data_IF_655770554892
#
_entry.id   IF_655770554892
#
_cell.length_a   1.000
_cell.length_b   1.000
_cell.length_c   1.000
_cell.angle_alpha   90.00
_cell.angle_beta   90.00
_cell.angle_gamma   90.00
#
_symmetry.space_group_name_H-M   'P 1'
#
loop_
_entity.id
_entity.type
_entity.pdbx_description
1 polymer ?
#
# COMPACT_ATOMS: atom_id res chain seq x y z
N UNK A 1 -6.89 16.27 69.13
CA UNK A 1 -6.77 15.12 69.32
C UNK A 1 -7.87 14.19 68.26
N UNK A 2 -7.26 13.48 67.13
CA UNK A 2 -8.20 13.25 65.85
C UNK A 2 -7.62 14.06 64.30
N UNK A 3 -6.06 14.08 63.85
CA UNK A 3 -6.20 14.29 63.10
C UNK A 3 -5.22 12.74 62.43
N UNK A 4 -5.61 12.30 60.81
CA UNK A 4 -4.88 10.97 60.89
C UNK A 4 -5.95 9.84 60.50
N UNK A 5 -6.75 9.58 59.61
CA UNK A 5 -7.05 9.09 58.57
C UNK A 5 -7.77 9.09 57.27
N UNK A 6 -7.04 9.09 56.35
CA UNK A 6 -7.29 9.08 54.54
C UNK A 6 -5.57 8.80 53.98
N UNK A 7 -5.10 8.24 54.33
CA UNK A 7 -3.83 7.77 53.62
C UNK A 7 -3.18 6.11 53.42
N UNK A 8 -5.04 5.78 52.46
CA UNK A 8 -4.24 4.98 52.13
C UNK A 8 -5.38 4.58 50.10
N UNK A 9 -5.45 5.48 49.96
CA UNK A 9 -6.35 5.68 48.57
C UNK A 9 -5.69 6.61 47.46
N UNK A 10 -4.73 7.66 47.35
CA UNK A 10 -3.94 8.35 47.05
C UNK A 10 -3.16 8.35 46.07
N UNK A 11 -2.40 7.01 46.33
CA UNK A 11 -1.44 6.40 45.45
C UNK A 11 -2.18 5.41 44.16
N UNK A 12 -3.46 4.91 44.24
CA UNK A 12 -4.14 4.18 43.36
C UNK A 12 -5.14 4.93 42.12
N UNK A 13 -4.85 5.99 42.22
CA UNK A 13 -5.02 7.10 41.43
C UNK A 13 -4.16 7.73 40.34
N UNK A 14 -3.01 7.22 40.85
CA UNK A 14 -1.60 7.82 39.91
C UNK A 14 -1.15 6.70 38.71
N UNK A 15 -1.82 5.31 39.36
CA UNK A 15 -1.37 4.02 38.41
C UNK A 15 -1.59 4.02 36.41
N UNK A 16 -3.12 4.40 36.46
CA UNK A 16 -3.24 4.09 34.83
C UNK A 16 -2.93 5.49 33.87
N UNK A 17 -1.76 6.42 34.26
CA UNK A 17 -1.43 7.44 33.64
C UNK A 17 -0.11 6.87 32.55
N UNK A 18 0.38 6.05 33.13
CA UNK A 18 1.85 5.77 32.63
C UNK A 18 1.32 4.58 31.21
N UNK A 19 0.55 3.70 31.37
CA UNK A 19 0.70 2.69 30.04
C UNK A 19 0.13 3.16 28.52
N UNK A 20 -0.14 4.24 28.32
CA UNK A 20 -1.10 4.88 27.54
C UNK A 20 0.52 5.36 26.30
N UNK A 21 1.60 5.65 26.18
CA UNK A 21 2.75 5.93 25.76
C UNK A 21 3.46 4.80 24.90
N UNK A 22 3.02 4.16 24.92
CA UNK A 22 4.23 2.72 24.02
C UNK A 22 3.44 3.07 22.46
N UNK A 23 2.79 4.00 22.28
CA UNK A 23 3.17 4.33 20.35
C UNK A 23 4.85 4.31 20.41
N UNK A 24 4.76 3.08 19.05
CA UNK A 24 5.98 2.99 18.67
C UNK A 24 5.65 3.97 17.10
N UNK A 25 6.67 5.13 17.20
CA UNK A 25 7.22 5.94 16.92
C UNK A 25 7.81 5.63 15.61
N UNK A 26 7.62 5.39 14.29
CA UNK A 26 8.37 4.93 13.79
C UNK A 26 9.38 6.07 12.79
N UNK A 27 11.02 6.09 12.63
CA UNK A 27 11.33 7.25 11.94
C UNK A 27 11.00 7.63 10.35
N UNK A 28 10.53 8.39 9.81
CA UNK A 28 10.59 8.76 8.79
C UNK A 28 11.06 8.12 7.89
N UNK A 29 10.81 7.47 6.94
CA UNK A 29 11.62 6.69 5.67
C UNK A 29 13.21 8.10 5.23
N UNK A 30 12.50 8.99 5.42
CA UNK A 30 13.17 10.27 4.76
C UNK A 30 14.28 10.52 5.52
N UNK A 31 14.60 9.71 7.15
CA UNK A 31 15.57 10.06 7.82
C UNK A 31 16.70 9.32 7.54
N UNK A 32 16.25 8.14 6.54
CA UNK A 32 17.34 7.04 5.53
C UNK A 32 18.25 7.70 4.75
N UNK A 33 19.62 7.33 4.77
CA UNK A 33 20.68 8.18 3.63
C UNK A 33 20.00 7.67 2.35
N UNK A 34 19.63 9.05 1.28
CA UNK A 34 18.93 8.66 -0.22
C UNK A 34 19.28 7.26 -0.72
N UNK A 35 20.86 7.40 -0.71
CA UNK A 35 21.41 5.94 -1.42
C UNK A 35 20.92 4.35 -0.87
N UNK A 36 20.56 4.18 0.01
CA UNK A 36 20.32 3.22 1.04
C UNK A 36 18.29 3.06 -0.11
N UNK A 37 17.82 3.99 -0.22
CA UNK A 37 16.26 4.48 -1.00
C UNK A 37 16.19 4.14 -2.09
N UNK A 38 17.32 3.75 -2.69
CA UNK A 38 16.94 3.52 -4.61
C UNK A 38 16.56 2.32 -4.94
N UNK A 39 15.40 2.38 -5.67
CA UNK A 39 14.72 1.43 -6.04
C UNK A 39 14.83 1.80 -7.57
N UNK A 40 15.11 0.31 -8.05
CA UNK A 40 14.33 -0.17 -9.81
C UNK A 40 12.89 -0.88 -9.72
N UNK A 41 12.01 -0.36 -10.67
CA UNK A 41 11.05 0.17 -11.10
C UNK A 41 10.72 -1.19 -12.14
N UNK A 42 11.12 -3.34 -11.97
CA UNK A 42 10.51 -3.53 -13.37
C UNK A 42 9.71 -3.42 -13.76
N UNK A 43 9.07 -3.54 -14.45
CA UNK A 43 7.78 -3.65 -15.73
C UNK A 43 7.20 -4.81 -15.22
N UNK A 44 5.73 -4.61 -14.73
CA UNK A 44 5.20 -5.82 -14.21
C UNK A 44 4.61 -6.64 -15.13
N UNK A 45 4.88 -7.89 -15.03
CA UNK A 45 4.19 -8.66 -15.75
C UNK A 45 2.74 -9.11 -15.90
N UNK A 46 2.31 -9.49 -16.53
CA UNK A 46 0.55 -9.66 -16.86
C UNK A 46 0.05 -11.19 -17.33
N UNK A 47 -0.34 -11.92 -16.02
CA UNK A 47 -1.03 -13.20 -16.79
C UNK A 47 -2.71 -13.17 -16.53
N UNK A 48 -3.53 -11.56 -17.03
CA UNK A 48 -4.64 -11.86 -17.26
C UNK A 48 -5.03 -11.39 -19.11
N UNK A 49 -6.21 -11.85 -19.34
CA UNK A 49 -6.31 -11.32 -20.23
C UNK A 49 -6.69 -9.38 -20.90
N UNK A 50 -6.54 -8.97 -19.91
CA UNK A 50 -6.60 -7.12 -19.90
C UNK A 50 -4.96 -6.82 -20.38
N UNK A 51 -4.85 -6.43 -21.75
CA UNK A 51 -3.52 -6.30 -22.22
C UNK A 51 -2.30 -4.80 -21.55
N UNK A 52 -3.38 -3.98 -21.29
CA UNK A 52 -2.91 -2.96 -20.84
C UNK A 52 -2.77 -2.45 -19.06
N UNK A 53 -3.42 -3.41 -18.55
CA UNK A 53 -3.58 -3.02 -16.94
C UNK A 53 -2.11 -2.48 -16.17
N UNK A 54 -1.10 -3.87 -16.81
CA UNK A 54 0.30 -3.80 -16.46
C UNK A 54 0.92 -2.22 -16.19
N UNK A 55 0.80 -1.78 -17.66
CA UNK A 55 1.33 -0.29 -18.26
C UNK A 55 1.36 0.60 -17.60
N UNK A 56 -0.55 0.67 -17.47
CA UNK A 56 -0.93 1.75 -16.56
C UNK A 56 -0.61 1.89 -15.22
N UNK A 57 -0.22 0.43 -14.58
CA UNK A 57 -0.19 0.22 -13.05
C UNK A 57 1.12 0.45 -12.86
N UNK A 58 2.36 0.74 -13.93
CA UNK A 58 3.46 1.04 -13.81
C UNK A 58 3.59 1.73 -13.64
N UNK A 59 3.20 2.95 -14.61
CA UNK A 59 3.23 4.36 -14.57
C UNK A 59 2.26 5.21 -13.47
N UNK A 60 1.57 4.42 -12.96
CA UNK A 60 0.85 5.00 -12.02
C UNK A 60 1.56 5.01 -10.59
N UNK A 61 2.04 3.57 -10.73
CA UNK A 61 2.90 2.89 -9.33
C UNK A 61 4.36 4.12 -9.13
N UNK A 62 4.52 4.17 -10.79
CA UNK A 62 5.92 5.33 -10.57
C UNK A 62 5.92 6.94 -10.24
N UNK A 63 4.36 7.10 -10.39
CA UNK A 63 3.90 8.56 -9.91
C UNK A 63 3.82 8.58 -8.38
N UNK A 64 2.50 7.51 -8.20
CA UNK A 64 2.82 7.44 -6.84
C UNK A 64 3.65 7.42 -5.30
N UNK A 65 5.03 6.31 -5.84
CA UNK A 65 6.67 6.26 -5.36
C UNK A 65 7.32 8.09 -5.33
N UNK A 66 7.05 8.27 -6.07
CA UNK A 66 7.85 9.80 -6.81
C UNK A 66 7.16 11.02 -5.58
N UNK A 67 5.64 10.77 -5.58
CA UNK A 67 4.85 12.09 -4.57
C UNK A 67 4.90 11.40 -3.16
N UNK A 68 5.72 10.14 -3.01
CA UNK A 68 6.21 10.45 -1.34
C UNK A 68 7.31 10.53 -0.89
N UNK A 69 8.37 10.34 -1.93
CA UNK A 69 9.39 10.83 -1.72
C UNK A 69 10.40 9.47 -0.53
N UNK A 70 9.02 8.90 -0.69
CA UNK A 70 9.93 7.66 0.88
C UNK A 70 11.33 6.59 0.16
N UNK A 71 10.92 6.66 -1.23
CA UNK A 71 12.04 5.93 -2.09
C UNK A 71 12.08 6.77 -3.38
N UNK A 72 13.80 6.35 -4.06
CA UNK A 72 14.07 7.52 -5.29
C UNK A 72 14.03 6.43 -6.24
N UNK A 73 13.39 6.71 -7.18
CA UNK A 73 13.60 5.76 -8.67
C UNK A 73 14.98 6.11 -9.26
N UNK A 74 15.64 5.08 -9.53
CA UNK A 74 16.44 4.95 -10.67
C UNK A 74 16.64 4.58 -12.01
N UNK A 75 17.03 5.16 -12.94
CA UNK A 75 16.91 3.88 -14.29
C UNK A 75 17.37 3.42 -14.62
N UNK A 76 18.36 2.99 -13.94
CA UNK A 76 19.38 1.52 -14.43
C UNK A 76 19.18 0.68 -13.04
N UNK A 77 19.29 -0.56 -13.21
CA UNK A 77 19.16 -1.80 -12.66
C UNK A 77 20.44 -1.64 -11.53
N UNK A 78 21.53 -1.37 -12.30
CA UNK A 78 22.77 -1.20 -11.04
C UNK A 78 22.78 0.04 -10.46
N UNK A 79 22.05 0.73 -9.96
CA UNK A 79 22.16 2.34 -9.02
C UNK A 79 21.02 1.79 -8.09
N UNK A 80 20.53 0.44 -8.35
CA UNK A 80 19.53 0.82 -7.48
C UNK A 80 19.69 -0.15 -6.20
N UNK A 81 19.58 0.21 -4.84
CA UNK A 81 19.57 -0.60 -3.49
C UNK A 81 18.46 -1.97 -3.60
N UNK A 82 17.16 -1.17 -4.16
CA UNK A 82 16.14 -2.29 -4.24
C UNK A 82 15.46 -2.41 -5.58
N UNK A 83 15.02 -3.86 -5.75
CA UNK A 83 14.29 -3.50 -6.74
C UNK A 83 12.72 -4.43 -6.63
N UNK A 84 11.88 -3.86 -7.09
CA UNK A 84 10.36 -4.09 -7.54
C UNK A 84 10.19 -4.77 -8.09
N UNK A 85 9.36 -6.27 -8.30
CA UNK A 85 9.17 -6.69 -9.18
C UNK A 85 6.99 -7.48 -9.10
N UNK A 86 6.89 -7.38 -9.77
CA UNK A 86 5.39 -7.17 -9.24
C UNK A 86 4.33 -8.34 -11.00
N UNK A 87 3.38 -9.11 -10.78
CA UNK A 87 2.51 -9.51 -11.84
C UNK A 87 1.24 -9.16 -11.57
N UNK A 88 0.44 -8.78 -12.66
CA UNK A 88 -0.95 -8.78 -12.72
C UNK A 88 -1.07 -10.19 -12.96
N UNK A 89 -2.16 -11.22 -11.45
CA UNK A 89 -2.32 -12.22 -11.62
C UNK A 89 -3.93 -11.91 -11.61
N UNK A 90 -5.12 -10.60 -11.31
CA UNK A 90 -6.21 -10.53 -12.02
C UNK A 90 -6.71 -9.54 -12.35
N UNK A 91 -7.32 -9.08 -13.03
CA UNK A 91 -8.41 -8.54 -13.41
C UNK A 91 -9.96 -8.55 -14.00
N UNK A 92 -10.69 -8.32 -13.45
CA UNK A 92 -12.28 -8.53 -13.87
C UNK A 92 -13.22 -7.25 -13.86
N UNK A 93 -14.12 -7.58 -14.24
CA UNK A 93 -15.54 -6.50 -14.68
C UNK A 93 -16.68 -7.60 -14.00
N UNK A 94 -17.61 -7.17 -13.02
CA UNK A 94 -18.50 -7.78 -12.84
C UNK A 94 -19.58 -6.95 -12.84
N UNK A 95 -20.98 -7.32 -13.54
CA UNK A 95 -22.08 -6.59 -13.11
C UNK A 95 -22.87 -6.95 -11.71
N UNK A 96 -23.32 -5.96 -10.76
CA UNK A 96 -23.73 -6.30 -9.58
C UNK A 96 -25.13 -6.24 -9.36
N UNK A 97 -25.60 -5.05 -10.19
CA UNK A 97 -27.05 -4.91 -10.40
C UNK A 97 -27.43 -4.70 -11.97
N UNK A 98 -28.76 -5.32 -12.05
CA UNK A 98 -29.29 -5.07 -12.88
C UNK A 98 -31.04 -4.54 -13.25
N UNK A 99 -31.28 -3.86 -14.46
CA UNK A 99 -31.84 -3.32 -14.88
C UNK A 99 -33.22 -4.14 -14.94
N UNK A 100 -34.62 -4.02 -15.10
CA UNK A 100 -36.10 -4.65 -15.68
C UNK A 100 -35.88 -5.49 -16.82
N UNK A 101 -34.80 -5.22 -17.70
CA UNK A 101 -34.07 -6.26 -18.93
C UNK A 101 -33.21 -6.65 -18.75
N UNK A 102 -32.58 -6.76 -17.72
CA UNK A 102 -31.07 -7.31 -17.14
C UNK A 102 -30.12 -7.44 -18.00
N UNK A 103 -30.09 -5.77 -18.35
CA UNK A 103 -28.83 -4.89 -17.95
C UNK A 103 -27.81 -4.93 -17.12
N UNK A 104 -26.86 -4.49 -17.04
CA UNK A 104 -26.24 -4.49 -15.76
C UNK A 104 -25.89 -2.77 -15.78
N UNK A 105 -26.41 -1.98 -14.22
CA UNK A 105 -26.00 -0.76 -14.93
C UNK A 105 -25.37 -0.54 -13.35
N UNK A 106 -25.17 -1.64 -12.46
CA UNK A 106 -24.02 -1.06 -11.79
C UNK A 106 -22.65 -2.31 -11.94
N UNK A 107 -21.59 -2.05 -11.87
CA UNK A 107 -20.04 -2.75 -11.80
C UNK A 107 -19.20 -3.02 -10.81
N UNK A 108 -18.54 -3.94 -10.69
CA UNK A 108 -17.56 -4.16 -9.87
C UNK A 108 -16.08 -4.22 -10.72
N UNK A 109 -14.81 -3.47 -10.25
CA UNK A 109 -13.91 -3.99 -11.09
C UNK A 109 -12.86 -4.54 -10.02
N UNK A 110 -12.18 -5.12 -9.92
CA UNK A 110 -11.48 -6.03 -9.07
C UNK A 110 -10.01 -6.18 -9.86
N UNK A 111 -8.98 -6.05 -9.08
CA UNK A 111 -7.29 -6.22 -9.44
C UNK A 111 -6.91 -6.74 -8.57
N UNK A 112 -6.07 -7.72 -8.64
CA UNK A 112 -4.92 -8.46 -7.81
C UNK A 112 -3.63 -8.42 -8.82
N UNK A 113 -2.64 -8.05 -7.53
CA UNK A 113 -1.23 -8.10 -8.33
C UNK A 113 -0.47 -9.21 -7.02
N UNK A 114 0.72 -10.16 -7.62
CA UNK A 114 1.85 -10.38 -6.91
C UNK A 114 2.94 -9.69 -6.75
N UNK A 115 3.30 -9.02 -5.64
CA UNK A 115 4.69 -8.12 -5.93
C UNK A 115 5.66 -8.60 -4.76
N UNK A 116 7.14 -8.49 -5.41
CA UNK A 116 8.75 -8.76 -4.69
C UNK A 116 9.67 -7.80 -4.61
N UNK A 117 9.38 -7.42 -3.03
CA UNK A 117 10.87 -6.58 -3.23
C UNK A 117 12.05 -7.15 -2.76
N UNK A 118 13.19 -6.82 -3.11
CA UNK A 118 14.55 -7.48 -2.97
C UNK A 118 15.17 -6.31 -2.47
N UNK A 119 16.12 -6.86 -1.74
CA UNK A 119 17.86 -5.82 -1.92
C UNK A 119 18.20 -6.50 -2.67
N UNK A 120 19.58 -5.57 -3.78
CA UNK A 120 20.46 -6.18 -4.53
C UNK A 120 21.32 -6.13 -4.33
N UNK A 121 22.20 -6.00 -3.32
CA UNK A 121 23.32 -5.85 -2.54
C UNK A 121 23.53 -7.79 -2.17
N UNK A 122 22.43 -8.29 -1.48
CA UNK A 122 22.21 -9.36 -0.71
C UNK A 122 21.64 -10.43 -0.89
N UNK A 123 20.27 -10.11 -2.06
CA UNK A 123 19.15 -10.48 -2.93
C UNK A 123 18.49 -11.13 -2.22
N UNK A 124 18.06 -10.79 -0.45
CA UNK A 124 17.49 -10.71 0.25
C UNK A 124 15.81 -10.09 -0.01
N UNK A 125 15.05 -10.93 0.01
CA UNK A 125 13.40 -10.67 -0.41
C UNK A 125 13.50 -9.83 1.13
N UNK A 126 12.73 -8.26 0.89
CA UNK A 126 12.21 -7.81 1.74
C UNK A 126 10.84 -7.68 1.55
N UNK A 127 9.86 -8.00 0.87
CA UNK A 127 8.82 -8.06 1.08
C UNK A 127 8.02 -9.32 -0.33
N UNK A 128 7.16 -9.70 -0.09
CA UNK A 128 6.35 -11.00 -1.31
C UNK A 128 5.38 -10.87 -0.32
N UNK A 129 4.17 -10.21 -1.54
CA UNK A 129 2.80 -9.88 -1.23
C UNK A 129 1.82 -10.18 -1.89
N UNK A 130 0.67 -10.32 -2.18
CA UNK A 130 -0.39 -10.01 -2.87
C UNK A 130 -1.16 -9.30 -2.40
N UNK A 131 -1.52 -7.68 -3.11
CA UNK A 131 -2.26 -6.96 -3.46
C UNK A 131 -3.85 -6.81 -3.96
N UNK A 132 -4.19 -6.22 -3.89
CA UNK A 132 -5.51 -6.45 -4.39
C UNK A 132 -6.04 -5.14 -4.13
N UNK A 133 -7.56 -4.40 -5.04
CA UNK A 133 -8.30 -2.96 -4.98
C UNK A 133 -9.26 -4.01 -5.36
N UNK A 134 -10.20 -2.96 -5.28
CA UNK A 134 -11.77 -3.32 -5.54
C UNK A 134 -12.66 -1.93 -5.50
N UNK A 135 -13.26 -1.69 -6.90
CA UNK A 135 -13.69 -0.40 -6.65
C UNK A 135 -15.44 -0.72 -7.40
N UNK A 136 -16.30 -0.15 -7.31
CA UNK A 136 -17.27 -0.26 -7.81
C UNK A 136 -18.09 1.31 -8.98
N UNK A 137 -18.54 0.98 -9.76
CA UNK A 137 -18.95 2.30 -10.39
C UNK A 137 -20.24 2.10 -11.25
N UNK A 138 -20.72 2.83 -11.92
CA UNK A 138 -22.27 3.05 -12.59
C UNK A 138 -21.82 4.19 -13.29
N UNK A 139 -22.13 3.78 -14.92
CA UNK A 139 -22.34 4.74 -15.95
C UNK A 139 -23.98 5.63 -15.90
N UNK A 140 -24.84 5.50 -15.38
CA UNK A 140 -26.23 5.39 -15.35
C UNK A 140 -26.32 5.94 -13.69
N UNK A 141 -26.21 5.14 -12.77
CA UNK A 141 -26.92 5.86 -11.44
C UNK A 141 -25.97 6.24 -10.09
N UNK A 142 -26.94 7.06 -9.49
CA UNK A 142 -25.96 7.51 -8.10
C UNK A 142 -24.68 8.54 -9.14
N UNK A 143 -23.50 8.74 -8.30
CA UNK A 143 -22.38 9.80 -9.27
C UNK A 143 -22.04 8.48 -10.32
N UNK A 144 -22.57 9.54 -11.31
CA UNK A 144 -22.03 8.52 -13.07
C UNK A 144 -20.66 8.68 -12.72
N UNK A 145 -20.08 7.40 -13.16
CA UNK A 145 -18.44 7.30 -13.06
C UNK A 145 -18.32 6.61 -14.83
N UNK A 146 -17.08 6.95 -15.86
CA UNK A 146 -17.20 5.96 -16.56
C UNK A 146 -16.58 4.66 -16.18
N UNK A 147 -15.98 3.53 -16.80
CA UNK A 147 -15.39 2.18 -16.71
C UNK A 147 -13.54 2.69 -16.51
N UNK A 148 -13.42 3.77 -17.67
CA UNK A 148 -11.73 4.25 -17.81
C UNK A 148 -11.81 5.20 -16.60
N UNK A 149 -12.76 6.30 -15.86
CA UNK A 149 -12.33 6.56 -14.98
C UNK A 149 -12.33 5.81 -13.15
N UNK A 150 -13.62 4.67 -13.49
CA UNK A 150 -13.37 3.50 -12.42
C UNK A 150 -11.77 2.93 -12.45
N UNK A 151 -11.42 2.36 -13.76
CA UNK A 151 -10.05 2.02 -13.84
C UNK A 151 -9.32 2.67 -13.20
N UNK A 152 -8.72 3.81 -13.85
CA UNK A 152 -7.58 4.81 -13.03
C UNK A 152 -7.80 4.75 -11.41
N UNK A 153 -9.15 4.89 -11.13
CA UNK A 153 -9.09 4.73 -9.52
C UNK A 153 -8.83 3.62 -8.87
N UNK A 154 -9.35 2.43 -9.08
CA UNK A 154 -8.93 1.33 -8.99
C UNK A 154 -7.73 0.89 -9.21
N UNK A 155 -6.59 1.34 -10.07
CA UNK A 155 -5.13 1.09 -10.30
C UNK A 155 -4.43 2.04 -9.21
N UNK A 156 -4.97 3.18 -8.91
CA UNK A 156 -4.31 4.01 -7.78
C UNK A 156 -4.90 3.73 -6.78
N UNK A 157 -5.40 3.41 -6.24
CA UNK A 157 -5.83 2.50 -5.04
C UNK A 157 -4.87 1.75 -5.10
N UNK A 158 -4.52 0.60 -6.01
CA UNK A 158 -3.75 -0.28 -6.04
C UNK A 158 -2.56 0.67 -5.54
N UNK A 159 -2.02 0.89 -6.11
CA UNK A 159 -0.50 1.67 -6.59
C UNK A 159 -0.29 2.07 -4.72
N UNK A 160 -1.85 2.71 -4.08
CA UNK A 160 -1.27 2.99 -3.17
C UNK A 160 -1.09 1.66 -1.54
N UNK A 161 -1.84 0.87 -2.03
CA UNK A 161 -1.71 -0.87 -1.36
C UNK A 161 -0.18 -0.82 -1.42
N UNK A 162 0.04 -1.25 -2.86
CA UNK A 162 2.10 -1.46 -3.08
C UNK A 162 2.47 -0.37 -1.97
N UNK A 163 2.60 0.92 -2.28
CA UNK A 163 3.63 1.82 -1.97
C UNK A 163 3.25 1.43 -0.48
N UNK A 164 2.19 1.33 0.48
CA UNK A 164 2.00 0.88 2.10
C UNK A 164 3.21 -0.32 2.37
N UNK A 165 2.70 -1.34 1.39
CA UNK A 165 3.64 -2.64 1.98
C UNK A 165 5.12 -2.36 1.47
N UNK A 166 5.39 -2.01 0.63
CA UNK A 166 6.61 -1.13 0.50
C UNK A 166 7.26 -1.06 1.67
N UNK A 167 6.69 0.26 2.20
CA UNK A 167 7.19 1.08 3.73
C UNK A 167 7.13 0.43 4.74
N UNK A 168 6.18 -0.80 4.49
CA UNK A 168 6.11 -1.15 5.92
C UNK A 168 6.86 -2.70 5.89
N UNK A 169 6.92 -2.99 4.79
CA UNK A 169 8.17 -3.79 4.76
C UNK A 169 10.04 -3.45 4.93
N UNK A 170 10.00 -2.22 4.37
CA UNK A 170 11.36 -1.65 4.97
C UNK A 170 11.07 -1.12 6.20
N UNK A 171 10.47 -0.82 6.68
CA UNK A 171 10.24 -0.31 8.32
C UNK A 171 10.91 -1.47 9.14
N UNK A 172 10.34 -2.42 8.90
CA UNK A 172 10.25 -3.86 9.71
C UNK A 172 11.59 -4.45 9.48
N UNK A 173 12.62 -4.30 8.71
CA UNK A 173 14.11 -4.41 8.50
C UNK A 173 15.09 -3.95 9.64
N UNK A 174 14.58 -2.68 9.93
CA UNK A 174 15.23 -2.36 10.72
C UNK A 174 14.85 -1.78 12.50
N UNK A 175 13.67 -2.81 12.73
CA UNK A 175 12.98 -2.79 13.88
C UNK A 175 13.87 -4.00 14.58
N UNK A 176 14.72 -4.86 13.51
CA UNK A 176 14.96 -5.90 14.38
C UNK A 176 16.34 -5.87 15.26
N UNK A 177 17.12 -4.70 14.83
CA UNK A 177 18.51 -4.46 14.70
C UNK A 177 19.04 -3.67 16.65
N UNK A 178 17.56 -3.70 17.34
CA UNK A 178 17.90 -3.52 18.92
C UNK A 178 17.53 -4.11 19.84
#
# INVERSE_FOLDING_TARGET
>A
MSLLRFSRYLWLLLLPGWLIFAGCVYPDLKEFPRQQRTLYLYNFANSTFDADAQVELNDILREEIHSKDDFLIVSEPEEASLGLYGEVTLYRKEGRLYDNLRNPTRYELIIGVRIRMREKPSGRVLLSSEESATVHYSPREGFPESELQARHRLLRELARNIHRSMVAAYRGQHTGQN
#
